data_IF_085536464376
#
_entry.id   IF_085536464376
#
_cell.length_a   1.000
_cell.length_b   1.000
_cell.length_c   1.000
_cell.angle_alpha   90.00
_cell.angle_beta   90.00
_cell.angle_gamma   90.00
#
_symmetry.space_group_name_H-M   'P 1'
#
loop_
_entity.id
_entity.type
_entity.pdbx_description
1 polymer ?
#
# COMPACT_ATOMS: atom_id res chain seq x y z
N UNK A 1 -19.06 27.92 -37.29
CA UNK A 1 -19.24 27.54 -36.56
C UNK A 1 -19.43 25.75 -36.85
N UNK A 2 -18.44 25.21 -36.17
CA UNK A 2 -18.82 24.52 -34.92
C UNK A 2 -16.88 24.79 -33.82
N UNK A 3 -16.46 25.85 -33.24
CA UNK A 3 -15.34 25.26 -32.65
C UNK A 3 -15.76 24.24 -31.42
N UNK A 4 -14.93 22.89 -32.08
CA UNK A 4 -14.77 21.55 -30.69
C UNK A 4 -14.16 22.68 -29.90
N UNK A 5 -14.85 22.74 -28.43
CA UNK A 5 -14.34 23.28 -27.42
C UNK A 5 -12.99 22.38 -26.36
N UNK A 6 -11.96 22.20 -26.72
CA UNK A 6 -11.29 21.19 -25.73
C UNK A 6 -12.01 21.69 -24.27
N UNK A 7 -12.41 20.60 -23.81
CA UNK A 7 -12.72 20.92 -22.19
C UNK A 7 -11.62 20.33 -21.75
N UNK A 8 -10.82 20.95 -21.60
CA UNK A 8 -10.09 21.00 -20.22
C UNK A 8 -10.61 20.43 -19.09
N UNK A 9 -10.85 19.05 -18.80
CA UNK A 9 -11.05 18.44 -17.90
C UNK A 9 -10.37 18.73 -16.72
N UNK A 10 -10.47 19.54 -15.81
CA UNK A 10 -9.98 20.01 -14.52
C UNK A 10 -10.04 18.64 -13.22
N UNK A 11 -9.30 17.49 -13.07
CA UNK A 11 -9.35 16.85 -12.46
C UNK A 11 -8.65 17.44 -11.09
N UNK A 12 -9.54 17.35 -10.01
CA UNK A 12 -9.11 17.75 -8.13
C UNK A 12 -9.01 16.74 -7.47
N UNK A 13 -7.68 16.40 -7.42
CA UNK A 13 -7.10 15.09 -6.96
C UNK A 13 -7.13 15.53 -5.17
N UNK A 14 -8.65 15.12 -4.44
CA UNK A 14 -8.76 15.04 -3.18
C UNK A 14 -7.38 13.96 -2.83
N UNK A 15 -6.52 14.53 -1.91
CA UNK A 15 -5.91 13.79 -1.20
C UNK A 15 -4.12 13.75 -2.31
N UNK A 16 -3.65 12.18 -2.11
CA UNK A 16 -2.34 12.10 -2.56
C UNK A 16 -2.34 10.60 -3.80
N UNK A 17 -2.01 11.28 -4.67
CA UNK A 17 -1.64 10.04 -6.03
C UNK A 17 -0.38 9.44 -6.64
N UNK A 18 0.08 8.53 -6.71
CA UNK A 18 1.20 7.90 -7.63
C UNK A 18 0.59 6.84 -8.59
N UNK A 19 1.88 7.25 -9.44
CA UNK A 19 1.74 6.05 -10.60
C UNK A 19 2.28 4.85 -10.56
N UNK A 20 1.48 4.00 -9.63
CA UNK A 20 1.61 2.68 -9.71
C UNK A 20 0.48 1.86 -9.13
N UNK A 21 0.30 0.65 -9.92
CA UNK A 21 -1.06 -0.03 -9.77
C UNK A 21 -0.69 -1.07 -8.43
N UNK A 22 -1.68 -2.16 -8.27
CA UNK A 22 -1.38 -3.10 -7.47
C UNK A 22 -0.85 -4.59 -8.00
N UNK A 23 -0.02 -4.85 -7.29
CA UNK A 23 0.66 -5.66 -7.72
C UNK A 23 0.34 -7.41 -8.24
N UNK A 24 -1.14 -7.55 -7.73
CA UNK A 24 -1.94 -8.94 -7.77
C UNK A 24 -3.06 -8.29 -8.43
N UNK A 25 -4.20 -8.62 -9.87
CA UNK A 25 -5.23 -8.80 -10.05
C UNK A 25 -6.40 -9.08 -9.21
N UNK A 26 -5.74 -10.17 -8.59
CA UNK A 26 -6.26 -10.55 -6.95
C UNK A 26 -7.05 -10.10 -6.08
N UNK A 27 -6.33 -8.38 -5.61
CA UNK A 27 -7.02 -7.51 -4.94
C UNK A 27 -7.73 -6.87 -5.17
N UNK A 28 -7.99 -6.80 -6.65
CA UNK A 28 -9.24 -6.18 -7.44
C UNK A 28 -10.81 -6.53 -6.62
N UNK A 29 -11.25 -5.60 -5.70
CA UNK A 29 -13.13 -6.23 -5.18
C UNK A 29 -13.87 -5.23 -5.99
N UNK A 30 -13.69 -4.36 -6.23
CA UNK A 30 -14.31 -3.36 -7.69
C UNK A 30 -14.24 -4.26 -9.31
N UNK A 31 -15.13 -5.17 -9.56
CA UNK A 31 -14.28 -5.50 -10.68
C UNK A 31 -15.22 -4.78 -11.99
N UNK A 32 -16.13 -4.00 -11.88
CA UNK A 32 -16.65 -3.03 -12.99
C UNK A 32 -15.60 -2.33 -13.34
N UNK A 33 -14.56 -1.43 -12.48
CA UNK A 33 -14.06 -0.78 -12.52
C UNK A 33 -12.26 -1.35 -12.85
N UNK A 34 -12.06 -2.59 -12.37
CA UNK A 34 -11.18 -3.02 -12.10
C UNK A 34 -9.99 -2.24 -10.16
N UNK A 35 -10.56 -2.26 -9.92
CA UNK A 35 -10.10 -1.33 -8.97
C UNK A 35 -9.94 -2.02 -8.10
N UNK A 36 -9.03 -2.02 -6.69
CA UNK A 36 -8.77 -2.19 -5.25
C UNK A 36 -9.07 -0.87 -4.40
N UNK A 37 -10.45 -1.01 -4.03
CA UNK A 37 -10.94 0.08 -3.06
C UNK A 37 -10.43 -0.31 -1.83
N UNK A 38 -9.90 0.17 -0.75
CA UNK A 38 -9.87 -0.35 0.69
C UNK A 38 -10.43 0.98 1.58
N UNK A 39 -11.36 0.34 2.06
CA UNK A 39 -12.18 1.28 3.53
C UNK A 39 -11.65 1.76 4.46
N UNK A 40 -11.31 3.28 4.97
CA UNK A 40 -10.41 3.39 6.32
C UNK A 40 -8.93 2.39 6.74
N UNK A 41 -7.88 2.02 5.39
CA UNK A 41 -6.93 1.06 5.07
C UNK A 41 -5.89 1.77 6.72
N UNK A 42 -5.17 0.80 6.88
CA UNK A 42 -4.10 0.98 7.82
C UNK A 42 -3.09 0.96 6.46
N UNK A 43 -1.55 1.83 6.40
CA UNK A 43 -0.66 1.93 5.85
C UNK A 43 0.15 1.19 5.91
N UNK A 44 0.95 0.45 6.04
CA UNK A 44 2.43 -0.34 6.13
C UNK A 44 3.53 0.34 5.17
N UNK A 45 4.32 0.59 5.58
CA UNK A 45 5.27 1.30 4.27
C UNK A 45 6.36 1.10 4.58
N UNK A 46 7.13 0.75 3.48
CA UNK A 46 8.45 -0.58 4.01
C UNK A 46 9.85 0.23 2.86
N UNK A 47 10.96 0.29 3.34
CA UNK A 47 11.95 0.86 2.18
C UNK A 47 12.76 -0.66 1.58
N UNK A 48 11.93 -1.44 1.16
CA UNK A 48 12.89 -2.80 0.81
C UNK A 48 11.73 -3.64 0.64
N UNK A 49 12.64 -4.72 -0.54
CA UNK A 49 11.61 -6.10 -1.03
C UNK A 49 11.34 -6.49 0.17
N UNK A 50 9.76 -6.95 -0.23
CA UNK A 50 9.33 -8.43 0.74
C UNK A 50 9.20 -9.50 -0.56
N UNK A 51 9.82 -10.38 0.18
CA UNK A 51 9.55 -12.12 -0.67
C UNK A 51 9.28 -13.23 0.45
N UNK A 52 9.90 -12.81 1.84
CA UNK A 52 9.13 -13.71 2.72
C UNK A 52 8.31 -13.14 3.58
N UNK A 53 6.88 -14.07 4.16
CA UNK A 53 5.69 -13.67 4.44
C UNK A 53 5.80 -13.95 6.17
N UNK A 54 7.01 -14.83 6.62
CA UNK A 54 7.46 -14.88 7.95
C UNK A 54 7.56 -13.27 8.52
N UNK A 55 8.43 -12.39 7.92
CA UNK A 55 8.50 -11.21 8.43
C UNK A 55 7.16 -10.45 8.52
N UNK A 56 6.46 -10.67 7.88
CA UNK A 56 5.09 -9.34 8.17
C UNK A 56 3.91 -10.43 8.82
N UNK A 57 4.33 -11.55 9.39
CA UNK A 57 3.36 -12.22 10.14
C UNK A 57 2.77 -11.45 11.43
N UNK A 58 3.95 -10.74 11.92
CA UNK A 58 3.41 -9.99 13.67
C UNK A 58 2.20 -8.50 12.96
N UNK A 59 2.37 -8.17 12.43
CA UNK A 59 1.77 -6.86 11.26
C UNK A 59 0.58 -7.39 10.97
N UNK A 60 0.55 -8.78 10.09
CA UNK A 60 -0.81 -9.43 9.55
C UNK A 60 -1.57 -9.61 10.74
N UNK A 61 -0.84 -10.27 11.36
CA UNK A 61 -2.04 -10.65 12.79
C UNK A 61 -2.84 -9.58 13.41
N UNK A 62 -1.50 -8.49 14.27
CA UNK A 62 -2.67 -7.13 14.26
C UNK A 62 -3.50 -6.76 13.72
N UNK A 63 -3.15 -6.35 12.14
CA UNK A 63 -4.33 -5.95 11.41
C UNK A 63 -5.62 -6.64 11.08
N UNK A 64 -5.22 -8.38 11.40
CA UNK A 64 -6.75 -9.10 11.40
C UNK A 64 -7.32 -9.10 12.44
N UNK A 65 -6.68 -8.92 13.91
CA UNK A 65 -7.30 -8.68 14.75
C UNK A 65 -7.74 -7.21 14.78
N UNK A 66 -7.33 -5.85 14.41
CA UNK A 66 -8.22 -4.89 14.14
C UNK A 66 -9.19 -5.00 13.23
N UNK A 67 -9.58 -5.77 12.45
CA UNK A 67 -10.68 -6.08 11.67
C UNK A 67 -10.37 -5.09 10.69
N UNK A 68 -9.31 -4.31 9.98
CA UNK A 68 -9.03 -3.07 9.29
C UNK A 68 -8.34 -3.66 8.22
N UNK A 69 -8.79 -2.91 6.79
CA UNK A 69 -7.56 -3.27 5.57
C UNK A 69 -6.32 -2.89 5.67
N UNK A 70 -5.25 -3.28 4.85
CA UNK A 70 -4.34 -3.13 4.58
C UNK A 70 -3.55 -2.75 3.08
N UNK A 71 -2.95 -1.40 3.38
CA UNK A 71 -2.54 -1.48 1.89
C UNK A 71 -0.61 -1.23 2.51
N UNK A 72 -0.29 -1.75 1.22
CA UNK A 72 1.29 -2.27 1.81
C UNK A 72 2.14 -1.46 0.56
N UNK A 73 3.03 -0.27 0.73
CA UNK A 73 3.54 0.01 -0.34
C UNK A 73 5.07 -0.11 0.14
N UNK A 74 6.12 -1.13 -0.88
CA UNK A 74 6.97 -1.44 -0.66
C UNK A 74 8.03 -1.25 -1.71
N UNK A 75 9.06 -1.46 -1.55
CA UNK A 75 10.14 -1.43 -2.96
C UNK A 75 9.15 -2.74 -3.85
N UNK A 76 9.09 -3.98 -3.17
CA UNK A 76 8.49 -4.84 -3.53
C UNK A 76 8.04 -5.81 -3.00
N UNK A 77 6.56 -5.83 -3.53
CA UNK A 77 6.42 -7.74 -2.51
C UNK A 77 6.60 -8.72 -3.70
N UNK A 78 7.02 -9.70 -3.77
CA UNK A 78 7.10 -10.65 -4.61
C UNK A 78 7.66 -12.10 -3.63
N UNK A 79 7.21 -13.24 -4.97
CA UNK A 79 7.32 -14.37 -4.64
C UNK A 79 6.64 -14.73 -3.08
N UNK A 80 6.96 -16.09 -2.51
CA UNK A 80 5.87 -16.79 -1.30
C UNK A 80 5.25 -15.20 -0.70
N UNK A 81 5.84 -14.33 -0.47
CA UNK A 81 4.93 -12.82 0.61
C UNK A 81 3.34 -12.75 -0.30
N UNK A 82 3.86 -12.67 -1.84
CA UNK A 82 2.93 -12.03 -2.70
C UNK A 82 1.78 -12.86 -2.60
N UNK A 83 2.29 -13.89 -3.11
CA UNK A 83 1.42 -15.05 -3.01
C UNK A 83 0.49 -15.73 -2.08
N UNK A 84 1.09 -15.60 -0.74
CA UNK A 84 0.41 -15.84 0.54
C UNK A 84 -0.87 -14.84 0.72
N UNK A 85 -0.57 -13.51 0.86
CA UNK A 85 -0.95 -12.10 0.51
C UNK A 85 -2.38 -12.38 -0.10
N UNK A 86 -2.00 -12.75 -1.45
CA UNK A 86 -2.94 -13.00 -2.22
C UNK A 86 -4.32 -14.30 -1.88
N UNK A 87 -3.51 -15.11 -1.24
CA UNK A 87 -4.66 -16.43 -0.97
C UNK A 87 -5.47 -15.92 0.38
N UNK A 88 -4.77 -15.64 0.92
CA UNK A 88 -5.69 -14.88 1.94
C UNK A 88 -6.59 -13.65 2.31
N UNK A 89 -5.83 -12.77 1.41
CA UNK A 89 -7.05 -11.89 0.72
C UNK A 89 -8.31 -12.12 0.00
N UNK A 90 -7.92 -13.66 -0.74
CA UNK A 90 -9.27 -13.98 -1.36
C UNK A 90 -10.14 -14.96 -0.72
N UNK A 91 -9.71 -15.86 0.04
CA UNK A 91 -10.23 -15.95 1.55
C UNK A 91 -10.97 -15.09 2.40
N UNK A 92 -10.77 -13.72 1.73
CA UNK A 92 -11.17 -12.87 3.34
C UNK A 92 -10.84 -12.69 4.54
N UNK A 93 -9.74 -13.43 5.25
CA UNK A 93 -8.88 -13.69 6.18
C UNK A 93 -8.46 -12.14 6.61
N UNK A 94 -7.73 -11.34 5.53
CA UNK A 94 -7.07 -10.10 5.67
C UNK A 94 -7.29 -9.67 4.39
N UNK A 95 -8.06 -8.21 4.58
CA UNK A 95 -8.07 -7.65 3.33
C UNK A 95 -7.18 -6.81 2.79
N UNK A 96 -6.12 -6.95 2.41
CA UNK A 96 -4.98 -6.46 1.96
C UNK A 96 -4.93 -6.32 0.18
N UNK A 97 -4.11 -5.08 0.04
CA UNK A 97 -3.58 -4.70 -1.77
C UNK A 97 -2.09 -4.53 -1.20
N UNK A 98 -1.59 -4.38 -2.10
CA UNK A 98 -0.10 -4.14 -2.31
C UNK A 98 0.23 -3.84 -3.60
N UNK A 99 1.26 -2.69 -3.43
CA UNK A 99 1.75 -1.85 -4.23
C UNK A 99 3.01 -1.46 -4.41
N UNK A 100 3.68 -1.27 -5.75
CA UNK A 100 5.30 -0.95 -5.49
C UNK A 100 5.19 0.81 -5.11
N UNK A 101 6.47 0.64 -4.15
CA UNK A 101 6.65 2.40 -3.95
C UNK A 101 6.85 3.53 -5.27
N UNK A 102 6.68 4.56 -4.99
CA UNK A 102 6.76 5.18 -5.84
C UNK A 102 8.01 6.23 -6.00
N UNK A 103 8.81 6.21 -7.29
CA UNK A 103 10.35 6.68 -7.54
C UNK A 103 11.04 5.71 -7.36
N UNK A 104 12.43 5.86 -7.33
CA UNK A 104 13.77 4.78 -7.36
C UNK A 104 14.51 5.72 -6.46
N UNK A 105 15.17 4.75 -5.84
CA UNK A 105 16.50 5.33 -4.80
C UNK A 105 16.25 6.31 -4.00
N UNK A 106 16.94 7.32 -3.76
CA UNK A 106 16.74 8.44 -2.41
C UNK A 106 15.25 9.29 -2.75
N UNK A 107 14.98 8.83 -3.95
CA UNK A 107 13.22 9.85 -4.31
C UNK A 107 12.70 8.78 -3.83
N UNK A 108 12.51 7.52 -4.14
CA UNK A 108 11.22 6.58 -3.39
C UNK A 108 11.67 6.61 -1.55
N UNK A 109 12.48 7.08 -1.28
CA UNK A 109 12.75 6.94 0.46
C UNK A 109 11.90 8.52 0.96
N UNK A 110 12.23 9.44 -0.03
CA UNK A 110 11.75 10.81 0.14
C UNK A 110 10.20 10.36 -0.11
N UNK A 111 10.05 9.87 -1.09
CA UNK A 111 8.02 9.79 -1.02
C UNK A 111 7.38 9.02 -0.44
N UNK A 112 8.29 8.01 0.18
CA UNK A 112 8.08 6.98 1.43
C UNK A 112 7.23 8.15 2.69
N UNK A 113 8.78 8.56 2.89
CA UNK A 113 8.53 9.43 3.97
C UNK A 113 7.26 10.82 3.65
N UNK A 114 6.77 11.01 2.77
CA UNK A 114 5.91 11.95 2.20
C UNK A 114 4.68 11.31 2.56
N UNK A 115 4.62 10.26 2.06
CA UNK A 115 3.44 9.34 2.29
C UNK A 115 3.21 8.84 4.50
N UNK A 116 4.09 8.71 4.50
CA UNK A 116 4.11 8.58 5.97
C UNK A 116 3.78 9.34 6.80
N UNK A 117 4.56 10.95 6.88
CA UNK A 117 3.65 12.56 7.30
C UNK A 117 2.05 12.25 6.71
N UNK A 118 2.00 12.37 5.99
CA UNK A 118 0.44 12.84 5.21
C UNK A 118 -0.61 11.50 6.34
N UNK A 119 -0.01 10.28 6.58
CA UNK A 119 -0.86 9.67 6.80
C UNK A 119 -0.54 9.01 8.14
N UNK A 120 0.13 9.84 9.22
CA UNK A 120 0.87 9.51 10.54
C UNK A 120 1.46 8.22 10.40
N UNK A 121 1.89 7.53 9.42
CA UNK A 121 2.83 6.25 9.96
C UNK A 121 4.41 6.74 9.52
N UNK A 122 4.89 5.52 9.67
CA UNK A 122 6.67 5.57 10.25
C UNK A 122 7.10 4.69 8.77
N UNK A 123 8.21 4.72 8.41
CA UNK A 123 8.54 4.29 7.53
C UNK A 123 9.46 2.87 7.94
N UNK A 124 9.18 2.16 7.68
CA UNK A 124 10.05 0.54 8.27
C UNK A 124 11.48 0.29 7.16
N UNK A 125 12.81 1.05 8.09
CA UNK A 125 13.59 0.64 7.12
C UNK A 125 14.62 0.30 8.50
N UNK A 126 15.51 -0.33 7.72
CA UNK A 126 16.79 -0.89 8.30
C UNK A 126 17.53 0.38 9.05
N UNK A 127 17.71 1.17 7.75
CA UNK A 127 18.42 2.30 7.85
C UNK A 127 18.34 3.38 9.14
N UNK A 128 17.32 2.94 9.33
CA UNK A 128 16.80 3.96 10.99
C UNK A 128 16.95 2.77 11.65
N UNK A 129 17.01 1.78 12.10
CA UNK A 129 16.73 0.12 12.39
C UNK A 129 15.55 -0.11 13.03
N UNK A 130 14.68 0.26 12.11
CA UNK A 130 13.44 -0.54 12.21
C UNK A 130 13.44 -1.87 11.71
N UNK A 131 12.95 -2.54 11.70
CA UNK A 131 12.68 -4.05 11.35
C UNK A 131 11.29 -4.33 11.08
N UNK A 132 10.99 -5.16 10.16
CA UNK A 132 9.49 -5.12 9.80
C UNK A 132 9.16 -6.27 10.45
N UNK A 133 9.71 -7.32 10.81
CA UNK A 133 9.42 -8.00 12.40
C UNK A 133 8.98 -7.69 13.15
N UNK A 134 9.76 -6.46 13.79
CA UNK A 134 9.15 -5.21 14.92
C UNK A 134 8.15 -4.12 14.95
N UNK A 135 7.71 -4.70 13.58
CA UNK A 135 6.41 -3.28 13.44
C UNK A 135 4.86 -3.98 13.83
N UNK A 136 4.72 -2.74 14.81
CA UNK A 136 3.39 -2.94 15.46
C UNK A 136 2.64 -1.69 14.71
N UNK A 137 1.12 -1.50 15.00
CA UNK A 137 0.20 -1.45 14.44
C UNK A 137 0.52 0.73 14.88
N UNK A 138 1.53 1.22 16.22
CA UNK A 138 1.74 2.74 15.94
C UNK A 138 2.33 2.90 14.82
N UNK A 139 3.35 2.26 13.55
CA UNK A 139 4.14 2.16 12.76
C UNK A 139 3.30 2.55 11.42
N UNK A 140 1.77 2.21 11.93
CA UNK A 140 1.17 2.31 10.62
C UNK A 140 0.14 2.91 9.92
N UNK A 141 0.61 3.91 9.15
CA UNK A 141 -0.47 5.30 8.57
C UNK A 141 -1.78 4.83 8.16
N UNK A 142 -2.51 5.69 8.51
CA UNK A 142 -4.21 5.86 8.05
C UNK A 142 -4.49 6.62 6.95
N UNK A 143 -5.26 6.11 6.31
CA UNK A 143 -6.26 6.82 5.38
C UNK A 143 -7.53 6.81 5.27
N UNK A 144 -8.63 7.36 4.86
CA UNK A 144 -9.76 7.30 4.63
C UNK A 144 -10.72 7.07 3.66
#
# INVERSE_FOLDING_TARGET
EEGSGLENELSVVEGMQFDRGYLSPYFVNKPDTMAAELDSPLLLLVDKKISNIREMLPVLEAVAKAGRPLLIVAEDVEGEALATLVVNNMRGIVKVAAVKAPGFGDRRKAMLQDIAILTGGTVISEEVGLSLEGATLEHLGNAK
#
